data_IF_930052909479
#
_entry.id   IF_930052909479
#
_cell.length_a   1.000
_cell.length_b   1.000
_cell.length_c   1.000
_cell.angle_alpha   90.00
_cell.angle_beta   90.00
_cell.angle_gamma   90.00
#
_symmetry.space_group_name_H-M   'P 1'
#
loop_
_entity.id
_entity.type
_entity.pdbx_description
1 polymer ?
#
# COMPACT_ATOMS: atom_id res chain seq x y z
N UNK A 1 -17.61 -1.18 12.01
CA UNK A 1 -17.12 -1.51 10.36
C UNK A 1 -16.19 0.37 10.35
N UNK A 2 -16.51 0.85 10.86
CA UNK A 2 -15.42 2.19 10.87
C UNK A 2 -14.14 2.11 11.67
N UNK A 3 -14.10 1.20 12.61
CA UNK A 3 -12.38 1.15 13.08
C UNK A 3 -11.92 0.50 12.13
N UNK A 4 -12.12 -0.69 11.46
CA UNK A 4 -11.76 -1.54 10.61
C UNK A 4 -10.60 -0.90 8.94
N UNK A 5 -11.56 0.09 8.66
CA UNK A 5 -10.75 0.90 7.94
C UNK A 5 -9.56 1.58 8.52
N UNK A 6 -10.14 2.20 9.44
CA UNK A 6 -8.45 2.86 9.70
C UNK A 6 -7.36 1.99 10.21
N UNK A 7 -7.38 0.69 9.98
CA UNK A 7 -6.00 -0.09 10.37
C UNK A 7 -5.17 -0.35 8.44
N UNK A 8 -5.93 -0.18 7.64
CA UNK A 8 -5.96 0.18 6.03
C UNK A 8 -4.31 1.06 6.05
N UNK A 9 -4.32 2.02 6.74
CA UNK A 9 -3.36 3.15 6.45
C UNK A 9 -3.21 4.02 5.43
N UNK A 10 -4.44 4.45 4.61
CA UNK A 10 -4.10 4.81 2.96
C UNK A 10 -3.72 6.16 3.08
N UNK A 11 -3.78 6.79 3.96
CA UNK A 11 -3.21 8.10 3.81
C UNK A 11 -1.91 8.38 5.20
N UNK A 12 -1.35 7.05 4.90
CA UNK A 12 0.05 7.11 5.44
C UNK A 12 1.12 7.83 4.96
N UNK A 13 0.80 8.94 4.96
CA UNK A 13 2.01 10.16 4.46
C UNK A 13 3.32 10.38 5.54
N UNK A 14 3.34 9.55 6.67
CA UNK A 14 4.45 9.95 7.94
C UNK A 14 5.07 8.93 7.90
N UNK A 15 4.97 8.05 6.99
CA UNK A 15 6.01 6.69 7.61
C UNK A 15 6.47 6.24 9.27
N UNK A 16 4.99 6.04 9.56
CA UNK A 16 5.17 5.31 11.36
C UNK A 16 5.06 6.71 11.98
N UNK A 17 5.12 7.87 11.77
CA UNK A 17 4.65 9.13 13.03
C UNK A 17 3.23 9.39 12.58
N UNK A 18 2.74 9.01 13.97
CA UNK A 18 0.90 9.22 14.61
C UNK A 18 0.98 10.83 14.55
N UNK A 19 0.35 11.67 13.52
CA UNK A 19 -0.50 12.69 13.46
C UNK A 19 -1.69 12.74 13.90
N UNK A 20 -2.06 13.93 13.90
CA UNK A 20 -3.80 13.96 14.05
C UNK A 20 -4.64 13.06 13.12
N UNK A 21 -5.64 12.84 13.44
CA UNK A 21 -6.30 11.85 12.54
C UNK A 21 -6.74 13.23 11.71
N UNK A 22 -7.32 13.05 10.54
CA UNK A 22 -7.95 14.36 10.03
C UNK A 22 -9.47 14.22 9.65
N UNK A 23 -10.19 15.30 10.26
CA UNK A 23 -11.10 15.33 10.64
C UNK A 23 -12.28 14.65 10.18
N UNK A 24 -13.03 13.59 11.01
CA UNK A 24 -13.66 12.19 10.91
C UNK A 24 -14.84 12.61 10.09
N UNK A 25 -15.11 13.89 9.68
CA UNK A 25 -16.02 13.44 8.42
C UNK A 25 -15.45 13.73 7.21
N UNK A 26 -14.69 14.33 6.90
CA UNK A 26 -13.38 14.13 5.58
C UNK A 26 -12.80 13.34 5.91
N UNK A 27 -12.92 11.95 6.52
CA UNK A 27 -12.29 10.93 6.42
C UNK A 27 -13.29 9.61 5.62
N UNK A 28 -14.73 9.95 6.66
CA UNK A 28 -15.76 9.28 6.17
C UNK A 28 -16.38 9.81 4.79
N UNK A 29 -16.42 10.57 4.07
CA UNK A 29 -16.72 10.85 2.53
C UNK A 29 -15.44 10.39 1.83
N UNK A 30 -14.56 10.31 2.53
CA UNK A 30 -12.98 9.86 1.64
C UNK A 30 -13.37 8.48 1.41
N UNK A 31 -13.71 7.44 2.74
CA UNK A 31 -13.54 5.97 2.44
C UNK A 31 -15.09 5.75 1.91
N UNK A 32 -16.36 6.67 1.97
CA UNK A 32 -17.65 6.69 1.32
C UNK A 32 -17.43 6.54 -0.26
N UNK A 33 -16.26 7.34 -0.79
CA UNK A 33 -16.29 7.50 -1.83
C UNK A 33 -15.38 6.68 -2.77
N UNK A 34 -14.24 5.42 -2.14
CA UNK A 34 -13.89 4.59 -2.02
C UNK A 34 -14.15 3.13 -1.97
N UNK A 35 -15.32 3.48 -0.90
CA UNK A 35 -16.58 2.58 -1.06
C UNK A 35 -17.19 1.96 -2.32
N UNK A 36 -17.89 3.53 -2.55
CA UNK A 36 -18.56 3.54 -4.01
C UNK A 36 -17.92 3.32 -5.32
N UNK A 37 -16.41 3.12 -5.58
CA UNK A 37 -15.57 2.51 -6.80
C UNK A 37 -15.21 1.08 -6.12
N UNK A 38 -15.49 0.31 -4.99
CA UNK A 38 -15.84 -0.80 -4.92
C UNK A 38 -17.11 -1.69 -5.33
N UNK A 39 -18.35 -1.19 -4.70
CA UNK A 39 -19.38 -1.85 -4.99
C UNK A 39 -20.21 -1.26 -6.07
N UNK A 40 -19.53 -1.96 -7.42
CA UNK A 40 -20.51 -2.03 -8.01
C UNK A 40 -21.82 -2.11 -8.46
N UNK A 41 -22.17 -3.04 -8.21
CA UNK A 41 -23.79 -3.09 -8.32
C UNK A 41 -24.62 -2.57 -7.06
N UNK A 42 -24.22 -1.63 -6.83
CA UNK A 42 -24.73 -0.59 -5.68
C UNK A 42 -25.68 -1.68 -4.63
N UNK A 43 -25.30 -2.63 -4.21
CA UNK A 43 -25.56 -3.29 -3.25
C UNK A 43 -25.47 -2.72 -1.77
N UNK A 44 -24.88 -2.07 -1.19
CA UNK A 44 -23.69 -1.47 -0.32
C UNK A 44 -22.73 -2.46 0.17
N UNK A 45 -22.78 -3.47 -0.02
CA UNK A 45 -21.62 -4.52 -0.11
C UNK A 45 -20.59 -4.54 -0.86
N UNK A 46 -19.51 -5.11 -0.22
CA UNK A 46 -18.58 -5.24 -1.60
C UNK A 46 -18.33 -7.09 -1.31
N UNK A 47 -18.95 -7.70 -2.29
CA UNK A 47 -18.18 -9.14 -2.94
C UNK A 47 -16.42 -9.45 -2.77
N UNK A 48 -16.70 -11.16 -2.98
CA UNK A 48 -15.59 -11.64 -3.54
C UNK A 48 -14.88 -11.00 -4.68
N UNK A 49 -16.11 -11.14 -5.68
CA UNK A 49 -15.08 -10.48 -7.59
C UNK A 49 -14.96 -8.99 -7.00
N UNK A 50 -15.61 -8.03 -6.20
CA UNK A 50 -15.88 -7.14 -6.49
C UNK A 50 -14.21 -6.08 -5.90
N UNK A 51 -13.99 -7.04 -4.64
CA UNK A 51 -13.02 -7.22 -3.96
C UNK A 51 -11.80 -7.45 -4.98
N UNK A 52 -11.60 -8.28 -5.78
CA UNK A 52 -10.67 -8.59 -6.31
C UNK A 52 -10.92 -7.78 -7.48
N UNK A 53 -11.70 -7.40 -8.18
CA UNK A 53 -11.28 -6.44 -8.98
C UNK A 53 -10.92 -5.09 -8.70
N UNK A 54 -11.32 -4.63 -7.69
CA UNK A 54 -11.05 -3.31 -7.36
C UNK A 54 -9.51 -3.25 -6.64
N UNK A 55 -9.13 -4.52 -6.42
CA UNK A 55 -7.87 -4.84 -6.01
C UNK A 55 -6.90 -4.81 -6.79
N UNK A 56 -7.31 -6.10 -8.30
CA UNK A 56 -6.63 -5.78 -9.11
C UNK A 56 -6.67 -4.12 -10.25
N UNK A 57 -7.19 -3.05 -9.96
CA UNK A 57 -7.18 -2.28 -10.75
C UNK A 57 -6.02 -1.08 -9.75
N UNK A 58 -6.73 -1.41 -8.00
CA UNK A 58 -5.20 -0.73 -7.45
C UNK A 58 -3.84 -1.12 -7.79
N UNK A 59 -3.36 -2.20 -7.74
CA UNK A 59 -2.42 -3.19 -8.15
C UNK A 59 -1.69 -2.67 -9.37
N UNK A 60 -2.50 -2.67 -10.38
CA UNK A 60 -2.22 -2.04 -11.53
C UNK A 60 -1.68 -0.40 -11.80
N UNK A 61 -2.66 0.21 -11.10
CA UNK A 61 -2.13 1.64 -10.89
C UNK A 61 -0.37 1.65 -10.13
N UNK A 62 -0.79 1.40 -8.75
CA UNK A 62 0.94 1.04 -8.34
C UNK A 62 1.45 0.38 -9.00
N UNK A 63 1.67 -0.37 -10.24
CA UNK A 63 2.51 -0.52 -10.90
C UNK A 63 2.88 0.27 -11.94
N UNK A 64 2.15 1.26 -12.65
CA UNK A 64 2.20 2.18 -13.43
C UNK A 64 2.78 3.11 -12.51
N UNK A 65 2.30 4.05 -11.65
CA UNK A 65 2.89 4.78 -10.50
C UNK A 65 4.49 4.59 -10.39
N UNK A 66 4.84 2.82 -10.04
CA UNK A 66 6.28 3.48 -9.70
C UNK A 66 6.93 2.72 -10.85
N UNK A 67 6.57 2.79 -12.39
CA UNK A 67 7.30 2.98 -13.47
C UNK A 67 8.38 2.20 -13.62
N UNK A 68 9.92 2.42 -14.15
CA UNK A 68 11.30 1.77 -14.14
C UNK A 68 11.99 1.97 -12.51
N UNK A 69 11.29 2.88 -11.91
CA UNK A 69 12.44 3.15 -10.63
C UNK A 69 11.93 1.76 -9.69
N UNK A 70 13.15 1.19 -9.41
CA UNK A 70 13.08 0.17 -8.10
C UNK A 70 12.45 0.35 -7.25
N UNK A 71 12.04 -0.05 -6.22
CA UNK A 71 11.04 0.17 -4.55
C UNK A 71 12.38 -0.09 -4.20
N UNK A 72 12.34 1.43 -3.75
CA UNK A 72 14.06 1.15 -3.03
C UNK A 72 13.27 0.31 -0.70
N UNK A 73 14.02 -0.47 -0.66
CA UNK A 73 13.44 -0.93 0.63
C UNK A 73 14.42 -0.70 1.55
N UNK A 74 14.10 0.54 2.72
CA UNK A 74 15.06 0.34 4.00
C UNK A 74 14.76 -0.98 4.84
N UNK A 75 16.33 -1.18 4.75
CA UNK A 75 16.52 -2.71 5.27
C UNK A 75 16.92 -2.64 7.06
N UNK A 76 16.48 -3.31 7.88
CA UNK A 76 17.28 -3.30 9.42
C UNK A 76 18.51 -3.75 9.01
N UNK A 77 19.25 -3.11 9.84
CA UNK A 77 21.31 -3.85 10.08
C UNK A 77 21.00 -4.47 10.74
N UNK A 78 21.87 -5.93 10.36
CA UNK A 78 21.93 -7.60 11.07
C UNK A 78 20.61 -8.04 10.97
N UNK A 79 19.42 -7.61 9.40
CA UNK A 79 18.55 -8.72 9.39
C UNK A 79 18.92 -9.43 7.88
N UNK A 80 18.52 -10.46 7.81
CA UNK A 80 18.46 -11.43 6.55
C UNK A 80 18.53 -10.76 5.24
N UNK A 81 17.60 -10.30 5.51
CA UNK A 81 17.63 -9.24 3.72
C UNK A 81 18.47 -8.41 3.53
N UNK A 82 19.81 -7.60 4.81
CA UNK A 82 20.73 -6.92 4.39
C UNK A 82 21.89 -8.28 4.59
N UNK A 83 22.08 -9.26 4.83
CA UNK A 83 23.00 -9.63 4.66
C UNK A 83 22.84 -10.64 3.15
N UNK A 84 21.72 -10.47 2.80
CA UNK A 84 21.76 -11.39 1.50
C UNK A 84 22.15 -10.00 0.10
N UNK A 85 21.45 -8.93 0.52
CA UNK A 85 22.27 -7.49 -0.24
C UNK A 85 23.69 -7.51 -0.52
N UNK A 86 24.19 -7.71 1.06
CA UNK A 86 25.87 -7.20 1.12
C UNK A 86 26.32 -8.70 0.45
N UNK A 87 26.04 -9.42 0.41
CA UNK A 87 26.71 -10.78 -0.18
C UNK A 87 26.57 -10.47 -1.72
N UNK A 88 25.32 -9.91 -2.26
CA UNK A 88 25.15 -10.10 -3.64
C UNK A 88 26.05 -8.96 -4.04
N UNK A 89 25.96 -7.61 -3.46
CA UNK A 89 26.82 -6.56 -3.89
C UNK A 89 28.48 -6.99 -3.67
N UNK A 90 28.85 -7.80 -2.85
CA UNK A 90 30.29 -8.45 -2.84
C UNK A 90 30.65 -9.40 -4.15
N UNK A 91 29.32 -10.11 -4.51
CA UNK A 91 29.97 -10.89 -6.03
C UNK A 91 29.89 -9.88 -7.21
N UNK A 92 28.68 -8.47 -7.54
CA UNK A 92 28.95 -7.94 -8.61
C UNK A 92 30.45 -7.17 -8.57
N UNK A 93 30.90 -7.04 -7.43
CA UNK A 93 31.80 -6.21 -7.04
C UNK A 93 33.01 -7.03 -7.52
N UNK A 94 33.19 -8.43 -7.59
CA UNK A 94 33.78 -9.33 -8.10
C UNK A 94 34.34 -9.74 -9.41
N UNK A 95 32.81 -9.64 -9.89
CA UNK A 95 32.37 -9.46 -11.70
C UNK A 95 33.01 -8.50 -12.35
N UNK A 96 33.02 -7.04 -11.87
CA UNK A 96 33.08 -5.85 -12.45
C UNK A 96 35.20 -6.21 -12.15
#
# INVERSE_FOLDING_TARGET
>A
MAGELMSLRVLEKHFGVDEAAAPADELAALYRGLFARFDRDGSGEVDRNEFRAGMREVMLAVANGLGFLPVQMVVEEGSFLKVAVDRELGQLAKAA
#
